data_IF_462358877500
#
_entry.id   IF_462358877500
#
_cell.length_a   1.000
_cell.length_b   1.000
_cell.length_c   1.000
_cell.angle_alpha   90.00
_cell.angle_beta   90.00
_cell.angle_gamma   90.00
#
_symmetry.space_group_name_H-M   'P 1'
#
loop_
_entity.id
_entity.type
_entity.pdbx_description
1 polymer ?
#
# COMPACT_ATOMS: atom_id res chain seq x y z
N UNK A 1 7.47 -5.80 -11.71
CA UNK A 1 7.83 -3.97 -12.57
C UNK A 1 7.72 -3.60 -10.83
N UNK A 2 8.38 -2.41 -10.79
CA UNK A 2 8.84 -1.65 -9.86
C UNK A 2 7.92 -0.76 -9.30
N UNK A 3 7.49 -0.94 -8.26
CA UNK A 3 6.15 0.38 -7.84
C UNK A 3 6.04 0.62 -6.56
N UNK A 4 5.75 1.83 -6.28
CA UNK A 4 5.45 2.21 -5.12
C UNK A 4 4.52 1.61 -4.45
N UNK A 5 4.89 1.24 -2.62
CA UNK A 5 3.85 0.93 -1.94
C UNK A 5 4.03 1.17 -0.72
N UNK A 6 3.04 0.80 -0.11
CA UNK A 6 2.99 1.49 1.43
C UNK A 6 3.27 0.59 2.67
N UNK A 7 4.02 0.34 3.19
CA UNK A 7 3.85 -0.79 4.11
C UNK A 7 2.66 -0.12 5.58
N UNK A 8 2.49 -1.15 5.85
CA UNK A 8 1.09 -0.56 7.14
C UNK A 8 0.88 -1.76 7.87
N UNK A 9 1.21 -2.21 9.24
CA UNK A 9 0.56 -2.86 9.92
C UNK A 9 -0.91 -3.60 9.91
N UNK A 10 -0.51 -4.67 10.00
CA UNK A 10 -2.47 -5.70 9.43
C UNK A 10 -3.17 -5.16 10.52
N UNK A 11 -3.07 -4.58 11.50
CA UNK A 11 -4.14 -4.01 12.29
C UNK A 11 -4.59 -2.48 11.69
N UNK A 12 -3.91 -1.90 11.10
CA UNK A 12 -4.49 -0.65 10.21
C UNK A 12 -4.52 -1.46 8.60
N UNK A 13 -4.23 -1.84 8.01
CA UNK A 13 -3.96 -2.48 6.80
C UNK A 13 -5.61 -2.35 5.85
N UNK A 14 -6.78 -2.63 6.68
CA UNK A 14 -7.88 -2.64 6.03
C UNK A 14 -8.57 -1.23 6.32
N UNK A 15 -8.43 -0.06 7.02
CA UNK A 15 -8.57 1.06 6.95
C UNK A 15 -7.40 1.79 5.66
N UNK A 16 -6.07 1.91 6.22
CA UNK A 16 -5.56 1.98 5.01
C UNK A 16 -5.92 2.38 3.45
N UNK A 17 -6.38 0.71 3.20
CA UNK A 17 -6.80 0.35 1.85
C UNK A 17 -8.20 1.34 1.35
N UNK A 18 -9.14 1.00 2.50
CA UNK A 18 -10.11 1.62 1.87
C UNK A 18 -9.81 3.28 1.46
N UNK A 19 -9.06 4.09 3.02
CA UNK A 19 -8.55 5.36 2.73
C UNK A 19 -7.94 5.72 1.41
N UNK A 20 -7.33 4.55 1.17
CA UNK A 20 -6.67 4.50 -0.81
C UNK A 20 -7.22 4.52 -1.68
N UNK A 21 -8.40 3.99 -1.14
CA UNK A 21 -9.35 3.38 -2.53
C UNK A 21 -10.51 4.73 -2.48
N UNK A 22 -10.84 5.32 -1.59
CA UNK A 22 -11.26 6.66 -1.83
C UNK A 22 -10.58 7.39 -2.49
N UNK A 23 -9.56 7.75 -2.22
CA UNK A 23 -9.04 8.80 -2.43
C UNK A 23 -8.33 8.49 -4.19
N UNK A 24 -8.06 7.02 -4.87
CA UNK A 24 -8.07 6.43 -5.80
C UNK A 24 -6.77 6.60 -6.18
N UNK A 25 -5.67 6.56 -5.09
CA UNK A 25 -4.22 6.41 -4.66
C UNK A 25 -3.79 4.92 -4.53
N UNK A 26 -4.64 3.79 -4.73
CA UNK A 26 -4.24 2.32 -4.64
C UNK A 26 -4.33 1.67 -6.27
N UNK A 27 -3.38 1.12 -6.81
CA UNK A 27 -3.05 0.76 -7.65
C UNK A 27 -3.60 -0.91 -7.28
N UNK A 28 -4.54 -0.34 -8.46
CA UNK A 28 -5.72 -2.12 -8.19
C UNK A 28 -4.82 -2.99 -9.61
N UNK A 29 -4.43 -2.56 -10.33
CA UNK A 29 -3.43 -3.47 -11.22
C UNK A 29 -2.56 -4.41 -10.64
N UNK A 30 -2.22 -3.85 -9.62
CA UNK A 30 -0.59 -4.57 -8.75
C UNK A 30 -1.71 -5.55 -7.63
N UNK A 31 -1.73 -6.67 -7.41
CA UNK A 31 -1.67 -7.42 -6.12
C UNK A 31 -1.11 -6.82 -4.88
N UNK A 32 -1.59 -6.59 -4.12
CA UNK A 32 -1.57 -6.34 -2.69
C UNK A 32 -0.68 -7.86 -1.92
N UNK A 33 0.66 -7.65 -1.66
CA UNK A 33 1.29 -8.45 -0.62
C UNK A 33 1.31 -8.34 0.62
N UNK A 34 1.72 -9.10 1.66
CA UNK A 34 1.10 -9.38 3.06
C UNK A 34 2.59 -10.69 3.71
N UNK A 35 2.85 -9.62 4.53
CA UNK A 35 3.91 -10.24 5.53
C UNK A 35 3.28 -10.82 6.67
N UNK A 36 3.78 -11.90 8.06
CA UNK A 36 3.48 -11.68 9.58
C UNK A 36 2.88 -10.40 10.11
N UNK A 37 3.77 -9.26 9.76
CA UNK A 37 3.74 -8.08 10.98
C UNK A 37 2.86 -7.03 9.52
N UNK A 38 3.19 -7.07 8.80
CA UNK A 38 2.60 -5.70 7.56
C UNK A 38 2.07 -6.42 6.44
N UNK A 39 1.86 -5.41 5.59
CA UNK A 39 0.56 -5.32 4.49
C UNK A 39 0.97 -4.00 3.53
N UNK A 40 2.07 -4.87 2.31
CA UNK A 40 2.06 -4.18 1.39
C UNK A 40 1.30 -3.07 0.47
N UNK A 41 0.57 -2.37 0.30
CA UNK A 41 -0.37 -1.91 -0.89
C UNK A 41 0.18 -1.37 -1.57
N UNK A 42 0.17 -1.82 -2.79
CA UNK A 42 0.68 -0.46 -3.63
C UNK A 42 -0.16 0.33 -4.08
N UNK A 43 0.87 1.53 -4.74
CA UNK A 43 0.03 3.11 -4.53
C UNK A 43 0.60 3.93 -5.79
N UNK A 44 -0.41 4.83 -6.26
CA UNK A 44 0.53 5.66 -7.61
C UNK A 44 0.89 6.69 -6.64
N UNK A 45 1.90 7.57 -7.32
CA UNK A 45 2.75 8.14 -6.64
C UNK A 45 2.00 9.00 -5.85
N UNK A 46 2.58 9.55 -4.79
CA UNK A 46 2.44 10.86 -3.87
C UNK A 46 1.69 10.39 -2.34
N UNK A 47 1.22 9.33 -2.06
CA UNK A 47 0.06 9.13 -1.47
C UNK A 47 1.43 9.46 0.25
N UNK A 48 1.13 10.15 0.74
CA UNK A 48 2.06 10.73 1.95
C UNK A 48 0.87 10.15 3.10
N UNK A 49 0.36 8.81 3.76
CA UNK A 49 -0.20 8.70 4.54
C UNK A 49 0.37 8.57 5.88
N UNK A 50 -0.21 9.17 7.45
CA UNK A 50 0.13 8.91 8.56
C UNK A 50 -0.20 7.57 8.77
N UNK A 51 1.34 6.86 9.44
CA UNK A 51 1.32 6.06 9.76
C UNK A 51 1.88 5.02 8.78
N UNK A 52 2.15 4.97 7.57
CA UNK A 52 2.78 4.15 6.50
C UNK A 52 3.80 4.47 5.68
N UNK A 53 4.81 3.63 6.01
CA UNK A 53 6.05 3.74 5.05
C UNK A 53 6.14 3.49 3.96
N UNK A 54 6.64 4.63 3.14
CA UNK A 54 6.62 4.35 1.61
C UNK A 54 7.70 3.30 1.46
N UNK A 55 7.55 2.40 0.34
CA UNK A 55 9.10 1.62 -0.05
C UNK A 55 8.32 1.12 -1.60
N UNK A 56 9.87 1.25 -2.55
CA UNK A 56 9.61 0.70 -3.36
C UNK A 56 9.76 -0.77 -3.06
N UNK A 57 8.92 -1.56 -4.00
CA UNK A 57 8.78 -3.15 -4.49
C UNK A 57 8.95 -3.31 -5.48
N UNK A 58 9.17 -4.48 -6.23
CA UNK A 58 8.88 -5.32 -7.13
C UNK A 58 7.54 -5.90 -7.03
N UNK A 59 6.36 -5.52 -7.45
CA UNK A 59 5.15 -5.94 -7.83
C UNK A 59 5.60 -6.93 -8.64
N UNK A 60 4.40 -8.09 -8.86
CA UNK A 60 4.23 -9.21 -10.06
C UNK A 60 2.61 -8.81 -10.97
#
# INVERSE_FOLDING_TARGET
MESLCIAVPREKAEKVRQEMMEKKLLRTDLKIRHDRQYVYIPVVEGADIKDAALKKMDFE
#
